data_IF_189508057308
#
_entry.id   IF_189508057308
#
_cell.length_a   1.000
_cell.length_b   1.000
_cell.length_c   1.000
_cell.angle_alpha   90.00
_cell.angle_beta   90.00
_cell.angle_gamma   90.00
#
_symmetry.space_group_name_H-M   'P 1'
#
loop_
_entity.id
_entity.type
_entity.pdbx_description
1 polymer ?
#
# COMPACT_ATOMS: atom_id res chain seq x y z
N UNK A 1 -13.25 -25.19 -32.57
CA UNK A 1 -14.39 -25.95 -32.25
C UNK A 1 -14.51 -26.57 -30.77
N UNK A 2 -13.94 -26.37 -30.03
CA UNK A 2 -13.74 -26.39 -28.52
C UNK A 2 -13.28 -25.01 -27.87
N UNK A 3 -14.18 -24.26 -28.14
CA UNK A 3 -14.00 -22.85 -27.18
C UNK A 3 -15.06 -22.52 -25.79
N UNK A 4 -14.70 -22.87 -25.04
CA UNK A 4 -14.81 -22.81 -23.83
C UNK A 4 -15.27 -21.35 -22.87
N UNK A 5 -16.09 -20.78 -22.72
CA UNK A 5 -16.06 -19.10 -22.10
C UNK A 5 -16.45 -19.31 -20.88
N UNK A 6 -15.07 -18.65 -19.95
CA UNK A 6 -15.71 -18.03 -18.63
C UNK A 6 -15.97 -16.91 -18.22
N UNK A 7 -17.01 -16.66 -17.30
CA UNK A 7 -17.04 -15.21 -17.02
C UNK A 7 -17.25 -14.58 -15.64
N UNK A 8 -16.80 -13.64 -14.98
CA UNK A 8 -16.76 -13.35 -13.49
C UNK A 8 -17.94 -11.83 -13.42
N UNK A 9 -18.74 -11.57 -12.70
CA UNK A 9 -19.29 -10.43 -12.13
C UNK A 9 -19.64 -10.46 -10.81
N UNK A 10 -19.42 -9.05 -10.79
CA UNK A 10 -20.10 -8.51 -9.41
C UNK A 10 -21.45 -8.62 -9.35
N UNK A 11 -21.77 -8.75 -7.66
CA UNK A 11 -23.24 -9.11 -7.50
C UNK A 11 -24.24 -7.55 -7.98
N UNK A 12 -25.23 -7.80 -8.67
CA UNK A 12 -26.01 -7.03 -8.98
C UNK A 12 -27.00 -6.33 -7.77
N UNK A 13 -27.09 -4.65 -8.24
CA UNK A 13 -26.93 -3.98 -7.41
C UNK A 13 -25.75 -2.83 -7.06
N UNK A 14 -26.03 -1.84 -5.87
CA UNK A 14 -25.46 -0.53 -5.76
C UNK A 14 -24.76 0.03 -7.06
N UNK A 15 -26.03 0.42 -8.25
CA UNK A 15 -25.40 0.78 -9.55
C UNK A 15 -24.42 -0.13 -10.70
N UNK A 16 -24.88 -1.35 -9.84
CA UNK A 16 -24.03 -2.35 -11.33
C UNK A 16 -24.94 -3.35 -11.92
N UNK A 17 -25.21 -3.17 -12.89
CA UNK A 17 -26.44 -3.61 -13.93
C UNK A 17 -26.61 -5.35 -14.23
N UNK A 18 -27.69 -5.74 -13.99
CA UNK A 18 -28.06 -7.28 -13.68
C UNK A 18 -28.10 -7.50 -15.26
N UNK A 19 -27.51 -8.54 -15.52
CA UNK A 19 -27.48 -9.32 -16.53
C UNK A 19 -28.92 -9.90 -17.40
N UNK A 20 -29.25 -9.84 -18.64
CA UNK A 20 -30.44 -10.56 -19.01
C UNK A 20 -30.50 -11.71 -18.98
N UNK A 21 -31.71 -12.57 -18.37
CA UNK A 21 -31.75 -14.14 -18.32
C UNK A 21 -31.63 -15.17 -19.48
N UNK A 22 -31.81 -14.34 -20.48
CA UNK A 22 -31.62 -15.09 -21.58
C UNK A 22 -29.57 -15.35 -21.74
N UNK A 23 -29.07 -14.07 -21.32
CA UNK A 23 -27.70 -14.73 -21.43
C UNK A 23 -27.53 -15.55 -20.16
N UNK A 24 -28.04 -15.23 -18.94
CA UNK A 24 -27.56 -16.20 -17.77
C UNK A 24 -27.83 -17.79 -18.13
N UNK A 25 -28.69 -18.40 -18.83
CA UNK A 25 -29.39 -19.30 -19.27
C UNK A 25 -28.11 -20.12 -20.36
N UNK A 26 -27.41 -18.99 -20.48
CA UNK A 26 -26.29 -19.94 -21.57
C UNK A 26 -25.20 -20.24 -20.54
N UNK A 27 -24.78 -19.65 -19.40
CA UNK A 27 -23.98 -20.16 -18.13
C UNK A 27 -24.31 -21.21 -17.50
N UNK A 28 -23.23 -21.72 -16.87
CA UNK A 28 -23.80 -22.38 -15.67
C UNK A 28 -23.21 -20.87 -14.34
N UNK A 29 -24.10 -20.81 -13.15
CA UNK A 29 -23.67 -19.61 -12.52
C UNK A 29 -22.74 -19.94 -10.93
N UNK A 30 -22.00 -19.82 -10.95
CA UNK A 30 -21.53 -20.61 -9.56
C UNK A 30 -21.67 -18.94 -8.09
N UNK A 31 -22.11 -19.04 -7.65
CA UNK A 31 -22.07 -18.08 -6.56
C UNK A 31 -21.05 -18.01 -5.71
N UNK A 32 -19.57 -16.92 -5.69
CA UNK A 32 -18.95 -16.76 -5.06
C UNK A 32 -19.11 -16.11 -3.55
N UNK A 33 -19.28 -16.82 -2.54
CA UNK A 33 -19.59 -15.84 -0.98
C UNK A 33 -18.29 -15.70 -0.64
N UNK A 34 -18.30 -14.76 0.33
CA UNK A 34 -16.85 -13.81 1.35
C UNK A 34 -16.70 -15.23 1.76
N UNK A 35 -15.22 -15.76 1.72
CA UNK A 35 -14.68 -16.83 2.75
C UNK A 35 -14.31 -16.57 3.98
N UNK A 36 -15.00 -17.36 5.24
CA UNK A 36 -15.23 -17.43 6.45
C UNK A 36 -13.79 -17.25 6.78
N UNK A 37 -13.64 -16.06 7.97
CA UNK A 37 -12.25 -16.03 8.78
C UNK A 37 -11.28 -17.00 8.95
N UNK A 38 -11.86 -18.29 9.45
CA UNK A 38 -10.88 -19.17 9.40
C UNK A 38 -10.04 -19.89 8.22
N UNK A 39 -10.72 -19.60 6.69
CA UNK A 39 -10.09 -19.60 5.75
C UNK A 39 -9.25 -18.77 5.10
N UNK A 40 -9.54 -17.31 5.69
CA UNK A 40 -8.38 -16.00 5.45
C UNK A 40 -7.36 -16.15 6.15
N UNK A 41 -7.49 -16.46 7.93
CA UNK A 41 -6.68 -16.86 8.25
C UNK A 41 -5.56 -17.81 7.65
N UNK A 42 -5.90 -19.33 6.98
CA UNK A 42 -5.10 -20.53 6.79
C UNK A 42 -4.44 -19.38 5.46
N UNK A 43 -5.33 -19.17 4.50
CA UNK A 43 -4.57 -18.29 3.48
C UNK A 43 -3.20 -17.72 3.99
N UNK A 44 -3.37 -16.80 4.72
CA UNK A 44 -2.77 -15.72 5.28
C UNK A 44 -1.32 -16.16 6.20
N UNK A 45 -1.48 -17.22 7.24
CA UNK A 45 -0.44 -17.34 8.02
C UNK A 45 -0.08 -18.31 6.98
N UNK A 46 -0.32 -19.13 6.30
CA UNK A 46 0.68 -19.91 5.42
C UNK A 46 1.78 -19.17 4.49
N UNK A 47 1.37 -18.36 3.65
CA UNK A 47 2.30 -16.99 3.43
C UNK A 47 3.22 -16.71 4.21
N UNK A 48 3.00 -16.08 4.98
CA UNK A 48 3.51 -15.28 6.27
C UNK A 48 4.62 -16.60 6.81
N UNK A 49 4.19 -17.65 7.00
CA UNK A 49 4.97 -18.66 8.03
C UNK A 49 5.89 -19.17 6.85
N UNK A 50 5.67 -19.59 5.32
CA UNK A 50 6.19 -19.60 4.30
C UNK A 50 7.87 -18.78 4.39
N UNK A 51 7.94 -17.95 4.51
CA UNK A 51 8.43 -16.50 4.10
C UNK A 51 9.39 -16.58 5.54
N UNK A 52 9.02 -16.98 6.65
CA UNK A 52 9.51 -16.82 8.30
C UNK A 52 10.25 -18.30 8.09
N UNK A 53 10.26 -19.18 7.52
CA UNK A 53 11.11 -20.50 7.26
C UNK A 53 12.28 -20.81 7.74
N UNK A 54 13.24 -19.88 6.77
CA UNK A 54 14.43 -19.37 7.28
C UNK A 54 15.08 -18.20 8.34
N UNK A 55 14.17 -18.08 9.24
CA UNK A 55 13.93 -17.09 10.47
C UNK A 55 14.31 -18.39 11.86
N UNK A 56 15.39 -17.77 12.22
CA UNK A 56 15.14 -18.44 13.91
C UNK A 56 13.42 -18.94 14.44
N UNK A 57 13.98 -20.08 14.97
CA UNK A 57 12.79 -20.92 15.26
C UNK A 57 11.89 -20.24 16.62
N UNK A 58 13.07 -18.74 17.00
CA UNK A 58 11.60 -18.14 17.96
C UNK A 58 11.12 -17.13 17.57
N UNK A 59 11.27 -17.06 16.18
CA UNK A 59 10.52 -15.90 15.06
C UNK A 59 9.52 -16.44 14.51
N UNK A 60 9.39 -17.96 14.13
CA UNK A 60 8.14 -18.30 13.42
C UNK A 60 6.96 -18.36 14.25
N UNK A 61 6.80 -18.50 15.53
CA UNK A 61 5.21 -18.16 15.93
C UNK A 61 4.89 -16.46 15.81
N UNK A 62 5.53 -15.71 15.45
CA UNK A 62 5.04 -14.63 15.33
C UNK A 62 4.15 -14.56 14.09
N UNK A 63 4.42 -15.22 13.37
CA UNK A 63 3.85 -14.97 11.92
C UNK A 63 1.67 -15.35 11.89
N UNK A 64 1.27 -16.21 12.82
CA UNK A 64 0.14 -16.79 13.29
C UNK A 64 -0.56 -15.53 13.95
N UNK A 65 0.68 -14.90 15.01
CA UNK A 65 0.38 -13.78 15.69
C UNK A 65 0.01 -12.43 14.98
N UNK A 66 0.31 -12.22 14.04
CA UNK A 66 0.53 -10.75 12.97
C UNK A 66 -0.68 -11.13 12.15
N UNK A 67 -1.29 -12.26 12.20
CA UNK A 67 -2.44 -12.79 11.14
C UNK A 67 -3.23 -12.75 11.93
N UNK A 68 -3.79 -12.90 13.13
CA UNK A 68 -4.79 -12.60 14.05
C UNK A 68 -5.07 -11.48 14.34
N UNK A 69 -4.03 -10.64 14.41
CA UNK A 69 -4.08 -8.75 14.93
C UNK A 69 -4.32 -7.94 13.16
N UNK A 70 -3.79 -8.81 11.79
CA UNK A 70 -4.62 -8.34 11.06
C UNK A 70 -6.14 -8.18 10.75
N UNK A 71 -6.00 -9.43 10.82
CA UNK A 71 -7.29 -9.55 10.94
C UNK A 71 -8.50 -8.94 11.40
N UNK A 72 -8.13 -9.14 13.01
CA UNK A 72 -9.25 -8.36 13.75
C UNK A 72 -8.99 -6.98 13.52
N UNK A 73 -7.57 -5.98 13.47
CA UNK A 73 -7.84 -4.32 13.23
C UNK A 73 -8.67 -4.47 11.91
N UNK A 74 -8.25 -5.33 10.89
CA UNK A 74 -9.46 -4.97 9.31
C UNK A 74 -10.60 -5.00 9.77
N UNK A 75 -11.38 -6.03 10.71
CA UNK A 75 -12.41 -6.13 11.33
C UNK A 75 -13.03 -4.61 12.09
N UNK A 76 -11.98 -4.19 12.72
CA UNK A 76 -12.18 -2.93 13.82
C UNK A 76 -12.45 -1.88 12.66
N UNK A 77 -11.69 -1.53 11.89
CA UNK A 77 -11.63 -0.80 10.66
C UNK A 77 -12.76 -0.27 10.05
N UNK A 78 -13.22 -1.83 9.65
CA UNK A 78 -14.47 -1.46 8.46
C UNK A 78 -15.74 -1.53 9.09
N UNK A 79 -15.66 -1.52 10.45
CA UNK A 79 -16.70 -1.44 11.66
C UNK A 79 -16.92 0.01 11.97
N UNK A 80 -15.92 0.40 12.25
CA UNK A 80 -15.57 1.88 12.71
C UNK A 80 -15.15 3.02 11.73
N UNK A 81 -14.92 2.82 10.29
CA UNK A 81 -15.11 3.51 9.37
C UNK A 81 -15.29 3.40 8.28
N UNK A 82 -16.93 4.14 8.52
CA UNK A 82 -17.72 3.61 7.05
C UNK A 82 -17.62 4.91 5.58
N UNK A 83 -18.01 4.87 4.52
CA UNK A 83 -17.80 5.17 3.81
C UNK A 83 -19.33 6.66 3.83
N UNK A 84 -19.07 7.25 3.88
CA UNK A 84 -20.10 8.70 3.90
C UNK A 84 -19.71 9.49 2.96
N UNK A 85 -20.71 10.18 2.34
CA UNK A 85 -20.75 11.42 1.16
C UNK A 85 -19.62 11.92 0.86
N UNK A 86 -19.25 12.18 2.46
CA UNK A 86 -18.09 13.38 2.52
C UNK A 86 -16.81 12.30 2.51
N UNK A 87 -16.37 11.00 2.90
CA UNK A 87 -15.94 10.21 2.74
C UNK A 87 -15.68 8.60 2.10
N UNK A 88 -16.38 9.09 0.80
CA UNK A 88 -16.69 7.72 0.02
C UNK A 88 -15.42 6.97 -0.30
N UNK A 89 -14.30 7.24 -0.28
CA UNK A 89 -13.34 6.26 -0.55
C UNK A 89 -13.00 5.75 0.74
N UNK A 90 -13.44 5.44 1.69
CA UNK A 90 -14.16 4.38 3.24
C UNK A 90 -14.21 3.38 2.87
N UNK A 91 -13.80 2.47 1.60
CA UNK A 91 -14.05 1.38 1.38
C UNK A 91 -13.49 0.66 1.72
N UNK A 92 -12.85 -0.49 2.67
CA UNK A 92 -12.24 -1.21 2.86
C UNK A 92 -12.96 -3.25 2.57
N UNK A 93 -11.91 -3.65 2.03
CA UNK A 93 -11.91 -4.95 1.71
C UNK A 93 -10.75 -5.90 1.67
N UNK A 94 -11.07 -7.51 1.38
CA UNK A 94 -10.06 -8.39 1.57
C UNK A 94 -8.56 -8.30 0.61
N UNK A 95 -8.64 -7.29 -0.45
CA UNK A 95 -7.16 -6.80 -1.27
C UNK A 95 -6.57 -5.84 -0.07
N UNK A 96 -6.86 -5.35 1.21
CA UNK A 96 -6.32 -4.45 1.96
C UNK A 96 -5.78 -5.12 3.13
N UNK A 97 -5.90 -6.47 3.26
CA UNK A 97 -5.61 -7.42 3.64
C UNK A 97 -3.87 -7.68 3.13
N UNK A 98 -4.36 -8.33 2.07
CA UNK A 98 -3.14 -8.58 1.09
C UNK A 98 -2.20 -7.86 0.84
N UNK A 99 -2.81 -6.00 1.05
CA UNK A 99 -1.86 -5.42 0.75
C UNK A 99 -0.69 -5.53 1.48
N UNK A 100 -1.31 -5.16 2.95
CA UNK A 100 -0.59 -5.32 4.21
C UNK A 100 0.75 -6.71 4.29
N UNK A 101 -0.05 -7.81 3.81
CA UNK A 101 0.56 -9.01 3.75
C UNK A 101 1.78 -8.64 2.76
N UNK A 102 1.16 -8.48 1.28
CA UNK A 102 2.33 -7.83 0.27
C UNK A 102 3.68 -7.40 1.10
N UNK A 103 3.34 -6.15 2.03
CA UNK A 103 4.33 -5.43 2.74
C UNK A 103 5.45 -6.19 3.72
N UNK A 104 4.54 -7.00 4.24
CA UNK A 104 5.53 -8.06 5.42
C UNK A 104 5.95 -9.08 4.43
N UNK A 105 5.61 -9.61 3.57
CA UNK A 105 6.49 -10.70 3.06
C UNK A 105 7.95 -9.97 2.21
N UNK A 106 8.08 -8.86 2.31
CA UNK A 106 9.64 -8.35 2.13
C UNK A 106 10.29 -7.94 3.80
N UNK A 107 9.62 -8.95 4.56
CA UNK A 107 10.92 -9.01 5.94
C UNK A 107 11.89 -9.97 5.34
N UNK A 108 13.44 -9.17 5.94
CA UNK A 108 14.50 -9.81 5.57
C UNK A 108 14.94 -10.27 6.80
N UNK A 109 15.79 -11.82 6.98
CA UNK A 109 15.99 -12.43 8.06
C UNK A 109 17.09 -11.16 9.16
N UNK A 110 18.18 -10.85 8.60
CA UNK A 110 19.20 -10.39 9.11
C UNK A 110 18.94 -8.71 9.56
N UNK A 111 17.82 -8.41 9.40
CA UNK A 111 17.55 -6.72 9.64
C UNK A 111 15.61 -7.06 10.13
N UNK A 112 15.39 -8.08 10.72
CA UNK A 112 14.16 -8.30 11.13
C UNK A 112 14.14 -9.63 12.26
N UNK A 113 15.19 -9.39 12.97
CA UNK A 113 15.24 -10.94 14.36
C UNK A 113 14.65 -10.33 14.94
N UNK A 114 14.44 -10.04 15.54
CA UNK A 114 13.42 -9.35 16.50
C UNK A 114 12.17 -9.66 16.25
N UNK A 115 11.20 -9.40 17.60
CA UNK A 115 9.99 -9.19 17.74
C UNK A 115 9.36 -7.79 17.39
N UNK A 116 10.17 -7.05 17.97
CA UNK A 116 10.21 -5.70 18.01
C UNK A 116 10.00 -5.08 16.33
N UNK A 117 11.40 -5.48 15.53
CA UNK A 117 11.41 -5.37 14.12
C UNK A 117 10.38 -5.76 13.44
N UNK A 118 9.92 -6.56 13.16
CA UNK A 118 8.70 -7.16 12.40
C UNK A 118 7.11 -6.21 12.92
N UNK A 119 7.66 -6.34 14.49
CA UNK A 119 5.83 -5.42 15.03
C UNK A 119 6.18 -3.93 14.16
N UNK A 120 7.12 -3.32 14.18
CA UNK A 120 7.24 -2.14 13.63
C UNK A 120 7.33 -1.96 11.90
N UNK A 121 7.37 -3.04 11.21
CA UNK A 121 7.16 -3.21 10.26
C UNK A 121 5.55 -3.78 9.94
N UNK A 122 4.41 -4.19 11.04
CA UNK A 122 3.41 -4.85 10.90
C UNK A 122 2.36 -3.66 10.98
N UNK A 123 3.28 -2.67 12.01
CA UNK A 123 2.54 -1.16 12.13
C UNK A 123 2.81 0.04 10.60
N UNK A 124 3.94 0.10 10.04
CA UNK A 124 4.08 0.76 8.80
C UNK A 124 3.08 0.31 8.03
N UNK A 125 3.09 -1.18 7.85
CA UNK A 125 1.90 -1.43 6.66
C UNK A 125 0.28 -1.62 7.13
N UNK A 126 0.31 -1.44 8.02
CA UNK A 126 -0.44 -1.13 8.91
C UNK A 126 -1.61 0.68 8.40
N UNK A 127 -0.63 1.44 8.99
CA UNK A 127 -0.69 2.77 8.45
C UNK A 127 -0.36 3.23 7.04
N UNK A 128 0.07 2.55 6.30
CA UNK A 128 -0.09 2.80 4.87
C UNK A 128 -1.17 2.32 3.87
N UNK A 129 -1.94 1.39 4.56
CA UNK A 129 -3.26 0.50 3.92
C UNK A 129 -4.21 1.30 4.43
N UNK A 130 -4.68 1.69 5.64
CA UNK A 130 -5.37 2.16 6.31
C UNK A 130 -5.29 3.50 6.20
N UNK A 131 -4.65 4.45 7.55
CA UNK A 131 -4.45 5.61 7.40
C UNK A 131 -4.34 6.21 6.58
N UNK A 132 -3.52 5.94 5.19
CA UNK A 132 -3.35 7.02 4.50
C UNK A 132 -4.33 7.36 3.51
N UNK A 133 -5.38 6.78 3.97
CA UNK A 133 -7.01 7.04 3.06
C UNK A 133 -7.60 8.46 4.41
N UNK A 134 -7.35 8.14 5.45
CA UNK A 134 -7.77 9.26 6.46
C UNK A 134 -7.45 10.49 6.03
N UNK A 135 -8.90 11.71 6.05
CA UNK A 135 -8.91 13.21 5.96
C UNK A 135 -8.71 13.44 7.27
N UNK A 136 -9.19 13.49 8.33
CA UNK A 136 -9.15 14.03 10.07
C UNK A 136 -8.57 13.33 10.69
N UNK A 137 -7.77 14.30 11.23
CA UNK A 137 -6.85 14.05 12.54
C UNK A 137 -7.67 13.06 13.13
N UNK A 138 -8.96 13.55 13.82
CA UNK A 138 -9.99 12.19 14.53
C UNK A 138 -9.85 11.24 14.13
N UNK A 139 -10.08 10.43 12.97
CA UNK A 139 -10.32 9.17 12.17
C UNK A 139 -8.85 8.69 12.24
N UNK A 140 -7.43 9.70 12.17
CA UNK A 140 -6.26 8.95 12.51
C UNK A 140 -5.94 8.69 14.14
N UNK A 141 -6.10 9.40 15.11
CA UNK A 141 -6.16 9.26 16.62
C UNK A 141 -6.95 7.77 16.93
N UNK A 142 -8.37 7.47 16.27
CA UNK A 142 -9.32 6.26 16.65
C UNK A 142 -8.53 5.08 15.80
N UNK A 143 -7.75 5.43 15.12
CA UNK A 143 -7.27 4.35 14.18
C UNK A 143 -6.11 3.91 15.04
N UNK A 144 -5.44 4.81 15.65
CA UNK A 144 -4.10 4.56 16.58
C UNK A 144 -4.58 4.23 18.07
N UNK A 145 -5.82 4.45 18.36
CA UNK A 145 -6.19 3.78 19.46
C UNK A 145 -6.65 2.10 19.31
N UNK A 146 -7.08 1.76 17.89
CA UNK A 146 -7.51 0.58 17.81
C UNK A 146 -6.39 -0.48 17.41
N UNK A 147 -5.30 0.14 16.61
CA UNK A 147 -4.13 -0.53 15.95
C UNK A 147 -3.24 -0.54 17.67
N UNK A 148 -3.47 0.19 18.89
CA UNK A 148 -2.72 0.22 20.05
C UNK A 148 -3.22 -1.14 21.26
N UNK A 149 -4.46 -1.11 20.77
CA UNK A 149 -5.46 -2.70 21.27
C UNK A 149 -4.80 -3.51 21.17
N UNK A 150 -4.81 -3.73 19.43
CA UNK A 150 -4.57 -5.11 18.66
C UNK A 150 -2.67 -5.61 19.20
N UNK A 151 -1.80 -4.50 19.35
CA UNK A 151 -0.54 -4.34 19.97
C UNK A 151 -0.64 -5.31 20.95
N UNK A 152 -1.74 -4.59 22.30
CA UNK A 152 -1.23 -5.27 23.04
C UNK A 152 -2.02 -6.46 23.44
N UNK A 153 -2.82 -6.71 22.61
CA UNK A 153 -3.77 -8.34 22.77
C UNK A 153 -2.37 -8.75 22.04
N UNK A 154 -2.16 -9.07 21.29
CA UNK A 154 -1.55 -9.94 19.67
C UNK A 154 -0.12 -9.83 20.17
N UNK A 155 0.52 -8.77 20.82
CA UNK A 155 1.96 -8.61 20.88
C UNK A 155 2.59 -8.33 21.91
N UNK A 156 1.71 -7.96 23.16
CA UNK A 156 1.71 -7.67 24.49
C UNK A 156 3.11 -5.90 24.22
N UNK A 157 2.35 -4.89 23.04
CA UNK A 157 2.87 -3.98 23.14
C UNK A 157 2.51 -3.03 22.56
N UNK A 158 2.66 -1.41 23.21
CA UNK A 158 1.89 -0.30 22.70
C UNK A 158 3.01 0.04 21.25
N UNK A 159 2.04 0.84 20.86
CA UNK A 159 2.39 1.91 19.99
C UNK A 159 3.42 3.04 19.99
N UNK A 160 3.50 3.18 22.10
CA UNK A 160 4.25 4.58 22.61
C UNK A 160 5.73 3.75 22.34
N UNK A 161 6.00 2.01 22.99
CA UNK A 161 7.09 1.71 23.27
C UNK A 161 7.95 1.26 21.65
N UNK A 162 6.53 1.07 20.63
CA UNK A 162 7.21 0.99 19.35
C UNK A 162 7.80 1.99 18.79
N UNK A 163 7.27 3.39 18.97
CA UNK A 163 7.20 4.31 18.40
C UNK A 163 6.94 5.65 19.39
N UNK A 164 8.16 5.97 20.09
CA UNK A 164 8.47 7.24 20.95
C UNK A 164 8.00 8.31 20.52
N UNK A 165 7.88 8.50 19.42
CA UNK A 165 7.90 10.07 19.01
C UNK A 165 6.36 10.25 18.54
N UNK A 166 5.31 9.29 18.58
CA UNK A 166 3.90 9.00 18.18
C UNK A 166 4.02 8.75 16.92
N UNK A 167 4.73 9.00 16.09
CA UNK A 167 5.18 9.19 14.31
C UNK A 167 5.19 7.27 14.04
N UNK A 168 4.12 7.19 12.67
CA UNK A 168 4.00 5.47 12.24
C UNK A 168 5.92 5.59 12.16
N UNK A 169 6.53 4.51 12.00
CA UNK A 169 7.48 4.32 11.42
C UNK A 169 7.31 4.41 9.94
N UNK A 170 8.53 4.59 8.88
CA UNK A 170 9.29 4.92 7.96
C UNK A 170 10.19 4.06 7.08
N UNK A 171 9.58 2.80 6.51
CA UNK A 171 10.13 1.60 5.95
C UNK A 171 10.36 1.92 4.18
N UNK A 172 11.59 1.69 3.51
CA UNK A 172 12.33 1.82 2.75
C UNK A 172 13.04 0.59 2.16
N UNK A 173 13.59 0.68 0.71
CA UNK A 173 14.89 -0.45 0.01
C UNK A 173 15.80 0.41 -0.96
N UNK A 174 15.29 1.30 -0.90
CA UNK A 174 15.81 2.59 -1.83
C UNK A 174 17.29 3.19 -1.37
N UNK A 175 17.72 3.04 0.23
CA UNK A 175 18.78 3.78 0.22
C UNK A 175 20.33 2.48 0.33
N UNK A 176 19.74 1.83 0.53
CA UNK A 176 20.51 0.27 0.26
C UNK A 176 20.94 -0.22 -0.57
N UNK A 177 19.41 -0.37 -1.25
CA UNK A 177 19.06 -1.21 -2.40
C UNK A 177 18.53 -2.87 -2.43
N UNK A 178 18.36 -3.16 -1.61
CA UNK A 178 17.95 -4.32 -1.64
C UNK A 178 17.17 -4.70 -0.26
N UNK A 179 17.14 -3.89 0.55
CA UNK A 179 16.16 -4.48 2.25
C UNK A 179 15.02 -3.42 2.59
N UNK A 180 14.11 -3.74 2.39
CA UNK A 180 13.29 -3.31 3.01
C UNK A 180 13.11 -2.80 4.76
N UNK A 181 13.91 -1.18 5.12
CA UNK A 181 14.46 -1.28 6.52
C UNK A 181 13.35 -0.44 7.22
N UNK A 182 13.64 -0.40 8.39
CA UNK A 182 13.12 0.65 8.87
C UNK A 182 13.90 2.10 9.39
N UNK A 183 13.44 3.10 8.36
CA UNK A 183 14.33 4.23 7.94
C UNK A 183 14.10 5.39 9.64
N UNK A 184 14.42 5.15 10.10
CA UNK A 184 15.00 5.90 11.42
C UNK A 184 15.88 7.67 11.44
N UNK A 185 16.69 7.64 10.83
CA UNK A 185 17.73 8.34 10.68
C UNK A 185 17.03 9.61 9.60
N UNK A 186 16.19 10.79 10.02
CA UNK A 186 15.57 11.58 9.05
C UNK A 186 16.51 12.14 8.56
N UNK A 187 17.44 12.88 9.42
CA UNK A 187 18.52 13.53 8.52
C UNK A 187 19.06 12.87 6.92
N UNK A 188 19.64 11.89 7.61
CA UNK A 188 20.20 10.61 6.36
C UNK A 188 19.14 10.47 5.29
N UNK A 189 17.91 10.50 5.39
CA UNK A 189 16.83 10.01 4.46
C UNK A 189 16.34 10.84 4.14
N UNK A 190 16.53 12.35 4.27
CA UNK A 190 16.35 13.66 3.84
C UNK A 190 17.73 14.24 2.56
N UNK A 191 18.77 13.86 3.62
CA UNK A 191 20.04 13.82 2.41
C UNK A 191 20.01 13.34 1.06
N UNK A 192 19.74 12.12 1.40
CA UNK A 192 19.99 10.95 0.25
C UNK A 192 18.78 11.50 -0.59
N UNK A 193 17.38 11.94 -0.39
CA UNK A 193 16.48 12.56 -1.15
C UNK A 193 17.03 13.86 -2.09
N UNK A 194 17.64 14.52 -1.08
CA UNK A 194 18.34 16.17 -2.06
C UNK A 194 19.08 15.72 -2.74
N UNK A 195 20.16 14.85 -2.54
CA UNK A 195 20.97 13.87 -3.41
C UNK A 195 20.30 13.67 -4.85
N UNK A 196 19.62 12.69 -4.30
CA UNK A 196 18.46 12.04 -5.80
C UNK A 196 17.75 13.78 -6.24
N UNK A 197 17.22 13.81 -5.95
CA UNK A 197 16.87 15.32 -6.42
C UNK A 197 17.78 15.97 -7.26
N UNK A 198 18.75 16.40 -6.77
CA UNK A 198 20.16 17.09 -7.46
C UNK A 198 20.48 16.08 -8.99
N UNK A 199 20.90 15.05 -8.72
CA UNK A 199 21.39 14.03 -9.81
C UNK A 199 19.82 14.04 -11.05
N UNK A 200 18.59 13.85 -10.36
CA UNK A 200 17.19 14.61 -11.38
C UNK A 200 17.98 15.47 -12.10
N UNK A 201 17.80 16.99 -11.42
CA UNK A 201 18.06 17.88 -12.45
C UNK A 201 19.66 18.01 -12.81
N UNK A 202 20.20 16.85 -12.85
CA UNK A 202 21.57 16.76 -13.49
C UNK A 202 21.44 16.36 -14.24
N UNK A 203 20.29 15.38 -14.82
CA UNK A 203 19.65 14.18 -15.90
C UNK A 203 19.95 14.99 -17.53
N UNK A 204 19.90 15.09 -18.42
CA UNK A 204 19.87 15.64 -19.54
C UNK A 204 18.55 15.60 -20.21
N UNK A 205 17.70 16.50 -20.81
CA UNK A 205 16.41 16.29 -21.14
C UNK A 205 15.42 16.43 -20.20
N UNK A 206 15.59 16.43 -18.96
CA UNK A 206 14.12 16.34 -17.99
C UNK A 206 14.16 17.54 -17.85
N UNK A 207 12.80 18.36 -17.19
CA UNK A 207 12.83 19.85 -16.45
C UNK A 207 12.68 19.82 -15.03
N UNK A 208 14.07 20.77 -15.03
CA UNK A 208 13.97 20.90 -13.76
C UNK A 208 13.44 20.99 -12.68
N UNK A 209 13.65 20.36 -10.91
CA UNK A 209 12.63 20.87 -10.49
C UNK A 209 13.11 21.07 -9.06
N UNK A 210 12.65 22.40 -8.58
CA UNK A 210 12.78 23.14 -7.58
C UNK A 210 11.78 22.78 -6.20
N UNK A 211 12.18 21.52 -5.73
CA UNK A 211 11.36 20.79 -5.10
C UNK A 211 12.10 21.34 -3.51
N UNK A 212 11.77 21.83 -2.07
CA UNK A 212 11.89 22.16 -1.13
C UNK A 212 11.49 20.53 -0.22
N UNK A 213 12.48 20.02 0.52
CA UNK A 213 11.85 18.31 0.64
C UNK A 213 11.85 18.72 2.57
N UNK A 214 10.62 19.15 2.49
CA UNK A 214 10.10 19.30 4.40
C UNK A 214 10.12 18.27 4.73
N UNK A 215 9.31 17.67 5.60
CA UNK A 215 8.91 16.42 6.09
C UNK A 215 7.90 15.57 5.78
N UNK A 216 6.76 16.46 5.55
CA UNK A 216 5.62 15.62 4.55
C UNK A 216 5.89 15.15 3.52
N UNK A 217 6.64 16.13 2.61
CA UNK A 217 6.88 15.70 1.04
C UNK A 217 8.22 14.56 1.36
N UNK A 218 9.21 14.56 2.30
CA UNK A 218 9.52 13.42 1.89
C UNK A 218 8.69 11.88 2.45
N UNK A 219 8.11 12.26 3.47
CA UNK A 219 6.67 11.17 3.83
C UNK A 219 5.83 10.80 2.50
N UNK A 220 5.77 11.57 1.96
CA UNK A 220 4.62 11.73 0.56
C UNK A 220 5.59 10.39 -0.76
N UNK A 221 6.99 10.62 -0.43
CA UNK A 221 7.87 10.10 -1.78
C UNK A 221 8.07 8.46 -1.22
N UNK A 222 8.49 8.26 0.25
CA UNK A 222 8.51 7.25 0.53
C UNK A 222 7.39 6.27 0.95
N UNK A 223 5.88 6.98 0.65
CA UNK A 223 4.69 6.71 0.25
C UNK A 223 3.99 6.15 -1.35
N UNK A 224 4.93 6.95 -1.81
CA UNK A 224 4.80 7.18 -3.70
C UNK A 224 5.41 5.65 -3.82
N UNK A 225 6.64 5.86 -3.48
CA UNK A 225 8.13 4.57 -3.67
C UNK A 225 7.59 3.12 -3.02
N UNK A 226 7.20 3.35 -1.65
CA UNK A 226 6.49 1.75 -1.22
C UNK A 226 5.72 1.04 -2.58
N UNK A 227 4.65 2.25 -2.94
CA UNK A 227 3.83 2.00 -3.86
C UNK A 227 3.87 1.43 -5.33
N UNK A 228 4.96 2.04 -5.89
CA UNK A 228 5.43 1.48 -7.39
C UNK A 228 6.49 0.84 -7.42
N UNK A 229 7.05 0.35 -5.79
CA UNK A 229 7.75 -1.02 -6.37
C UNK A 229 7.50 -1.77 -5.88
N UNK A 230 6.28 -1.78 -5.96
CA UNK A 230 5.43 -3.47 -5.73
C UNK A 230 5.08 -3.71 -7.05
N UNK A 231 4.76 -5.08 -7.43
CA UNK A 231 4.82 -5.28 -8.69
C UNK A 231 3.09 -4.90 -9.23
N UNK A 232 2.99 -4.35 -10.48
CA UNK A 232 1.45 -3.29 -10.12
C UNK A 232 1.28 -2.78 -9.62
N UNK A 233 1.89 -2.14 -9.18
CA UNK A 233 1.48 -0.88 -8.23
C UNK A 233 0.87 0.29 -8.77
N UNK A 234 0.03 1.02 -8.03
CA UNK A 234 -0.68 1.81 -8.53
C UNK A 234 -1.21 3.09 -7.36
N UNK A 235 -1.01 4.53 -7.56
CA UNK A 235 -1.45 5.28 -6.58
C UNK A 235 -2.15 5.86 -7.05
N UNK A 236 -3.18 6.81 -6.45
CA UNK A 236 -3.89 7.49 -6.60
C UNK A 236 -4.32 9.19 -5.66
N UNK A 237 -3.25 10.01 -5.99
CA UNK A 237 -2.99 11.04 -5.63
C UNK A 237 -3.70 12.29 -5.47
N UNK A 238 -4.53 12.70 -4.60
CA UNK A 238 -5.70 13.64 -4.05
C UNK A 238 -4.82 14.55 -3.72
N UNK A 239 -5.08 15.96 -4.02
CA UNK A 239 -4.79 16.92 -3.48
C UNK A 239 -5.03 18.10 -3.72
N UNK A 240 -4.72 19.71 -3.64
CA UNK A 240 -5.25 20.54 -4.11
C UNK A 240 -3.92 20.70 -5.00
N UNK A 241 -4.51 22.33 -5.45
CA UNK A 241 -3.39 22.67 -6.88
C UNK A 241 -2.13 23.07 -6.04
N UNK A 242 -0.51 22.84 -6.42
CA UNK A 242 0.25 23.28 -6.54
C UNK A 242 0.91 22.31 -5.20
N UNK A 243 -0.11 21.41 -4.52
CA UNK A 243 0.51 20.60 -3.22
C UNK A 243 1.78 19.43 -3.76
N UNK A 244 2.49 19.72 -4.99
CA UNK A 244 3.61 19.66 -5.51
C UNK A 244 3.36 17.78 -6.10
N UNK A 245 1.97 17.34 -5.96
CA UNK A 245 1.77 15.19 -6.65
C UNK A 245 2.74 14.96 -8.03
N UNK A 246 2.88 16.02 -8.89
CA UNK A 246 3.15 15.60 -9.81
C UNK A 246 4.87 15.44 -9.42
N UNK A 247 5.62 16.45 -8.73
CA UNK A 247 7.00 16.65 -8.52
C UNK A 247 7.58 15.44 -7.86
N UNK A 248 6.56 15.52 -6.94
CA UNK A 248 6.75 13.86 -5.78
C UNK A 248 6.86 12.73 -6.31
N UNK A 249 6.12 12.50 -7.45
CA UNK A 249 5.73 11.22 -8.46
C UNK A 249 6.95 11.22 -9.00
N UNK A 250 7.29 12.27 -9.81
CA UNK A 250 8.38 12.10 -10.53
C UNK A 250 9.89 12.10 -9.77
N UNK A 251 10.25 12.51 -8.58
CA UNK A 251 11.10 12.39 -7.84
C UNK A 251 11.23 11.01 -7.37
N UNK A 252 9.85 10.40 -6.84
CA UNK A 252 9.73 9.38 -6.41
C UNK A 252 9.83 8.06 -7.54
N UNK A 253 9.73 8.27 -8.92
CA UNK A 253 9.96 7.37 -10.33
C UNK A 253 11.42 7.26 -10.56
N UNK A 254 12.01 8.58 -10.31
CA UNK A 254 13.69 8.72 -10.42
C UNK A 254 13.69 7.85 -9.18
N UNK A 255 13.90 7.39 -7.93
CA UNK A 255 14.29 6.66 -7.02
C UNK A 255 14.24 5.23 -7.15
N UNK A 256 12.93 5.24 -8.00
CA UNK A 256 12.90 3.66 -8.14
C UNK A 256 13.45 3.33 -9.53
N UNK A 257 14.31 3.88 -10.31
CA UNK A 257 14.93 3.73 -11.64
C UNK A 257 13.53 3.60 -12.39
N UNK A 258 12.49 4.32 -12.22
CA UNK A 258 11.46 4.43 -13.32
C UNK A 258 11.82 5.68 -14.23
N UNK A 259 11.63 4.77 -15.94
CA UNK A 259 11.60 6.00 -16.91
C UNK A 259 9.78 6.54 -16.58
N UNK A 260 9.81 7.48 -16.54
CA UNK A 260 8.04 8.13 -16.89
C UNK A 260 8.01 8.59 -17.98
N UNK A 261 6.82 8.57 -18.07
CA UNK A 261 6.12 8.45 -19.58
C UNK A 261 4.80 9.42 -19.39
N UNK A 262 4.81 10.32 -20.04
CA UNK A 262 3.67 11.53 -19.86
C UNK A 262 3.02 11.55 -20.99
N UNK A 263 1.64 11.72 -21.61
CA UNK A 263 1.02 11.51 -22.32
C UNK A 263 0.84 13.45 -22.66
N UNK A 264 1.46 14.13 -23.70
CA UNK A 264 1.85 15.45 -23.90
C UNK A 264 -0.23 16.25 -24.91
N UNK A 265 -1.27 16.45 -24.07
CA UNK A 265 -1.90 17.04 -24.31
C UNK A 265 -2.15 19.05 -25.47
N UNK A 266 -2.00 18.11 -26.63
CA UNK A 266 -2.05 19.24 -27.42
C UNK A 266 -3.56 19.89 -27.89
N UNK A 267 -3.55 21.29 -28.83
CA UNK A 267 -4.92 21.50 -28.91
C UNK A 267 -6.00 20.91 -29.88
N UNK A 268 -5.03 19.67 -30.59
CA UNK A 268 -5.55 18.62 -31.57
C UNK A 268 -5.45 17.16 -31.14
N UNK A 269 -4.74 17.29 -29.92
CA UNK A 269 -5.29 15.62 -29.59
C UNK A 269 -6.56 14.91 -29.27
N UNK A 270 -6.79 13.90 -30.18
CA UNK A 270 -7.66 12.68 -30.12
C UNK A 270 -7.43 11.69 -30.06
N UNK A 271 -8.29 10.71 -30.16
CA UNK A 271 -8.84 9.48 -29.53
C UNK A 271 -7.27 8.44 -30.04
N UNK A 272 -6.70 8.78 -31.35
CA UNK A 272 -5.77 8.26 -31.85
C UNK A 272 -4.32 8.42 -31.81
N UNK A 273 -4.32 9.63 -30.70
CA UNK A 273 -2.64 10.04 -30.48
C UNK A 273 -3.22 9.62 -29.29
N UNK A 274 -3.77 9.39 -28.05
CA UNK A 274 -4.04 8.81 -26.66
C UNK A 274 -3.77 7.05 -26.88
N UNK A 275 -4.63 6.15 -28.09
CA UNK A 275 -4.01 5.05 -28.38
C UNK A 275 -2.62 5.07 -28.48
N UNK A 276 -1.85 5.22 -29.12
CA UNK A 276 -0.67 5.39 -29.99
C UNK A 276 -0.38 5.53 -28.70
N UNK A 277 0.56 6.60 -27.40
CA UNK A 277 1.04 7.13 -26.69
C UNK A 277 0.91 6.08 -25.71
N UNK A 278 -0.34 5.18 -25.50
CA UNK A 278 -0.50 4.09 -24.76
C UNK A 278 0.25 2.67 -25.05
N UNK A 279 0.33 2.53 -26.45
CA UNK A 279 1.30 1.84 -26.81
C UNK A 279 2.70 1.56 -27.23
N UNK A 280 2.87 3.00 -26.60
CA UNK A 280 4.53 3.07 -26.44
C UNK A 280 5.11 2.74 -25.12
N UNK A 281 3.69 2.93 -23.65
CA UNK A 281 4.33 3.25 -22.64
C UNK A 281 4.72 1.35 -21.87
#
# INVERSE_FOLDING_TARGET
QDMFLMGAMGPPGGGRTVISARLQSRFNLINMTFPATSQIKRIFSTLINQKLQDFDEQMKPIGNVITDATIELYNGVVQKFLPTPTKIHYLFNLRDISKIFQGMLRVHKDYHDTKISISRLWVHECFRVFSDRFVDHKDMEMFVVLLNEKLGIFLDMTFHNLCPNKQSPIFGDFIRGDVYEDLTNFKALKAYMEHQLAEYNATPGVVSMSLVLFKDAIEHVTRIVRVISQPRGNMLLVGIGGSGRQSLSQLSAFISDYNTYQIEVTKVYRKMEFREGRSES
#
